data_IF_841264375336
#
_entry.id   IF_841264375336
#
_cell.length_a   1.000
_cell.length_b   1.000
_cell.length_c   1.000
_cell.angle_alpha   90.00
_cell.angle_beta   90.00
_cell.angle_gamma   90.00
#
_symmetry.space_group_name_H-M   'P 1'
#
loop_
_entity.id
_entity.type
_entity.pdbx_description
1 polymer ?
#
# COMPACT_ATOMS: atom_id res chain seq x y z
N UNK A 1 36.63 -21.61 -11.43
CA UNK A 1 35.52 -22.35 -11.02
C UNK A 1 35.25 -21.84 -9.93
N UNK A 2 35.58 -20.96 -9.15
CA UNK A 2 35.50 -20.26 -7.87
C UNK A 2 34.33 -18.95 -7.98
N UNK A 3 34.61 -18.48 -9.07
CA UNK A 3 33.86 -17.21 -9.16
C UNK A 3 32.64 -17.27 -9.32
N UNK A 4 31.87 -18.58 -10.09
CA UNK A 4 30.76 -18.57 -10.86
C UNK A 4 29.73 -19.24 -9.42
N UNK A 5 30.28 -19.67 -8.38
CA UNK A 5 29.38 -19.98 -7.23
C UNK A 5 28.90 -18.81 -5.91
N UNK A 6 29.97 -17.79 -6.01
CA UNK A 6 29.69 -17.04 -5.28
C UNK A 6 28.48 -16.16 -5.93
N UNK A 7 28.72 -15.98 -7.59
CA UNK A 7 27.68 -15.51 -7.70
C UNK A 7 26.05 -15.94 -7.39
N UNK A 8 26.37 -17.32 -7.92
CA UNK A 8 25.16 -18.47 -7.94
C UNK A 8 24.54 -18.31 -6.47
N UNK A 9 25.06 -17.89 -5.32
CA UNK A 9 25.05 -17.74 -3.66
C UNK A 9 24.48 -16.28 -3.60
N UNK A 10 24.84 -15.45 -4.19
CA UNK A 10 24.20 -13.51 -4.49
C UNK A 10 22.90 -14.27 -4.63
N UNK A 11 23.27 -14.68 -6.39
CA UNK A 11 21.65 -14.65 -6.93
C UNK A 11 20.41 -15.29 -5.82
N UNK A 12 20.81 -16.21 -4.90
CA UNK A 12 19.79 -16.93 -4.24
C UNK A 12 19.41 -15.97 -3.05
N UNK A 13 20.55 -15.57 -2.30
CA UNK A 13 20.45 -14.38 -1.22
C UNK A 13 18.99 -13.14 -1.90
N UNK A 14 19.48 -12.95 -3.06
CA UNK A 14 18.62 -11.95 -3.51
C UNK A 14 16.98 -12.27 -3.69
N UNK A 15 16.88 -13.55 -4.39
CA UNK A 15 15.60 -13.98 -4.78
C UNK A 15 15.17 -14.86 -3.42
N UNK A 16 15.47 -14.75 -2.29
CA UNK A 16 15.24 -15.00 -1.46
C UNK A 16 14.65 -13.63 -0.32
N UNK A 17 15.47 -12.73 -0.79
CA UNK A 17 15.02 -11.13 -0.23
C UNK A 17 13.69 -10.53 -0.61
N UNK A 18 13.83 -10.89 -2.04
CA UNK A 18 12.88 -10.26 -3.21
C UNK A 18 11.83 -11.11 -2.90
N UNK A 19 11.35 -12.47 -2.80
CA UNK A 19 10.35 -13.02 -2.27
C UNK A 19 9.74 -12.23 -0.50
N UNK A 20 10.79 -12.42 -0.08
CA UNK A 20 10.39 -11.84 1.72
C UNK A 20 9.30 -10.17 1.99
N UNK A 21 9.95 -9.64 0.82
CA UNK A 21 9.55 -7.65 0.64
C UNK A 21 8.06 -7.74 -0.62
N UNK A 22 8.35 -9.18 -1.17
CA UNK A 22 6.69 -9.24 -2.10
C UNK A 22 6.12 -9.96 -1.21
N UNK A 23 6.29 -10.61 0.00
CA UNK A 23 4.87 -10.83 0.95
C UNK A 23 4.39 -9.99 1.04
N UNK A 24 3.02 -9.09 -0.12
CA UNK A 24 1.92 -9.18 0.24
C UNK A 24 1.74 -7.77 1.53
N UNK A 25 2.16 -6.77 1.30
CA UNK A 25 1.48 -5.66 2.10
C UNK A 25 -0.06 -5.23 1.67
N UNK A 26 -0.54 -6.58 1.10
CA UNK A 26 -2.08 -5.92 0.22
C UNK A 26 -2.89 -5.10 1.18
N UNK A 27 -2.65 -5.49 2.82
CA UNK A 27 -3.30 -4.93 4.16
C UNK A 27 -2.39 -3.56 4.64
N UNK A 28 -2.00 -2.90 3.50
CA UNK A 28 -1.56 -1.41 4.40
C UNK A 28 -2.43 -0.57 4.74
N UNK A 29 -2.91 -0.57 5.96
CA UNK A 29 -3.86 0.80 6.37
C UNK A 29 -2.96 2.21 6.25
N UNK A 30 -3.91 3.32 5.66
CA UNK A 30 -3.38 4.30 5.85
C UNK A 30 -3.70 5.53 6.40
N UNK A 31 -3.94 6.37 6.81
CA UNK A 31 -4.54 7.25 7.45
C UNK A 31 -5.48 8.67 6.27
N UNK A 32 -5.72 9.42 6.46
CA UNK A 32 -6.34 10.24 5.89
C UNK A 32 -4.95 10.93 5.03
N UNK A 33 -4.25 11.60 5.56
CA UNK A 33 -3.10 12.48 5.23
C UNK A 33 -2.36 11.39 3.99
N UNK A 34 -2.04 10.30 4.34
CA UNK A 34 -1.39 9.43 3.98
C UNK A 34 -2.02 9.26 2.57
N UNK A 35 -3.37 9.06 2.93
CA UNK A 35 -4.41 9.01 1.29
C UNK A 35 -4.33 10.59 0.48
N UNK A 36 -3.94 11.24 1.15
CA UNK A 36 -4.01 12.78 0.38
C UNK A 36 -3.00 12.85 -0.15
N UNK A 37 -1.58 12.36 0.30
CA UNK A 37 -0.46 12.30 -0.52
C UNK A 37 0.02 11.05 -1.84
N UNK A 38 -0.94 9.97 -1.40
CA UNK A 38 -0.87 9.15 -2.51
C UNK A 38 -1.96 8.92 -3.75
N UNK A 39 -3.21 9.78 -3.26
CA UNK A 39 -3.81 10.67 -4.79
C UNK A 39 -3.76 11.98 -5.59
N UNK A 40 -2.75 12.63 -4.21
CA UNK A 40 -2.72 14.00 -4.67
C UNK A 40 -4.31 14.82 -4.14
N UNK A 41 -5.44 14.17 -3.49
CA UNK A 41 -6.51 14.68 -3.72
C UNK A 41 -6.73 15.04 -2.18
N UNK A 42 -7.08 16.73 -1.90
CA UNK A 42 -7.45 17.10 -0.78
C UNK A 42 -8.17 16.17 0.55
N UNK A 43 -7.44 16.51 1.55
CA UNK A 43 -8.16 15.64 2.80
C UNK A 43 -9.70 15.91 2.78
N UNK A 44 -10.16 17.21 2.46
CA UNK A 44 -11.95 17.69 2.37
C UNK A 44 -12.55 17.01 1.33
N UNK A 45 -11.78 16.28 0.12
CA UNK A 45 -12.28 15.83 -0.98
C UNK A 45 -12.49 14.72 -0.34
N UNK A 46 -11.55 13.79 -0.20
CA UNK A 46 -11.40 12.13 0.55
C UNK A 46 -12.52 12.60 1.41
N UNK A 47 -12.84 12.88 2.57
CA UNK A 47 -14.35 13.13 3.34
C UNK A 47 -15.18 12.98 2.22
N UNK A 48 -15.36 14.00 1.59
CA UNK A 48 -17.06 14.26 0.83
C UNK A 48 -17.25 12.60 0.19
N UNK A 49 -15.84 12.05 -0.65
CA UNK A 49 -16.20 10.95 -0.96
C UNK A 49 -16.85 9.73 0.12
N UNK A 50 -16.07 10.02 1.39
CA UNK A 50 -16.46 9.08 1.98
C UNK A 50 -18.51 9.39 2.91
N UNK A 51 -18.49 10.64 2.48
CA UNK A 51 -20.01 11.03 2.64
C UNK A 51 -20.72 10.68 1.91
N UNK A 52 -20.48 10.45 0.45
CA UNK A 52 -20.79 10.14 -0.80
C UNK A 52 -21.11 8.89 -1.08
N UNK A 53 -20.18 7.65 -0.21
CA UNK A 53 -19.85 6.00 -0.44
C UNK A 53 -19.04 6.03 -0.91
N UNK A 54 -18.64 6.78 -2.25
CA UNK A 54 -17.72 6.18 -3.17
C UNK A 54 -16.35 5.90 -2.19
N UNK A 55 -15.56 6.41 -1.33
CA UNK A 55 -14.50 5.79 -0.71
C UNK A 55 -14.85 4.64 0.63
N UNK A 56 -14.45 3.83 1.23
CA UNK A 56 -14.75 3.09 1.93
C UNK A 56 -13.67 3.09 2.95
N UNK A 57 -14.02 3.22 3.95
CA UNK A 57 -13.11 3.73 5.14
C UNK A 57 -13.48 2.88 6.85
N UNK A 58 -12.67 2.54 7.32
CA UNK A 58 -12.74 1.74 8.84
C UNK A 58 -12.56 3.04 9.58
N UNK A 59 -13.39 3.57 10.64
CA UNK A 59 -13.64 4.32 11.61
C UNK A 59 -13.20 3.81 13.29
N UNK A 60 -12.27 3.84 13.74
CA UNK A 60 -11.79 3.60 14.83
C UNK A 60 -10.95 4.14 15.55
N UNK A 61 -11.75 5.01 16.88
CA UNK A 61 -11.10 5.73 18.34
C UNK A 61 -11.74 6.78 17.60
N UNK A 62 -11.84 7.57 16.84
CA UNK A 62 -12.29 8.85 15.35
C UNK A 62 -10.69 8.79 14.89
N UNK A 63 -10.40 7.96 14.62
CA UNK A 63 -9.31 7.83 13.01
C UNK A 63 -9.87 6.97 12.36
N UNK A 64 -9.57 8.07 11.14
CA UNK A 64 -10.02 7.42 9.72
C UNK A 64 -8.45 6.02 9.47
N UNK A 65 -9.32 4.85 9.06
CA UNK A 65 -8.06 4.33 8.31
C UNK A 65 -8.64 3.68 6.65
N UNK A 66 -7.66 3.45 6.03
CA UNK A 66 -8.30 2.78 4.70
C UNK A 66 -7.25 2.50 4.34
N UNK A 67 -8.06 0.68 3.59
CA UNK A 67 -6.97 0.00 2.88
C UNK A 67 -7.08 0.48 1.97
N UNK A 68 -5.35 0.38 1.50
CA UNK A 68 -4.54 1.06 0.35
C UNK A 68 -5.25 0.44 -0.70
N UNK A 69 -5.66 -0.92 -1.19
CA UNK A 69 -6.61 -1.29 -2.13
C UNK A 69 -7.50 -0.86 -2.84
N UNK A 70 -8.57 -0.15 -1.34
CA UNK A 70 -9.81 0.51 -1.42
C UNK A 70 -9.59 1.71 -2.00
N UNK A 71 -8.54 2.33 -1.81
CA UNK A 71 -8.12 3.73 -2.16
C UNK A 71 -7.73 3.80 -3.66
N UNK A 72 -6.83 2.33 -4.56
CA UNK A 72 -6.67 2.59 -5.66
C UNK A 72 -7.52 2.00 -6.11
N UNK A 73 -8.74 1.23 -5.95
CA UNK A 73 -9.71 0.94 -6.90
C UNK A 73 -11.14 2.42 -6.99
N UNK A 74 -10.89 2.86 -5.64
CA UNK A 74 -11.57 4.48 -5.86
C UNK A 74 -11.17 5.27 -6.86
N UNK A 75 -9.73 5.09 -7.14
CA UNK A 75 -9.09 5.94 -8.03
C UNK A 75 -9.32 5.22 -10.06
N UNK A 76 -9.64 4.25 -9.85
CA UNK A 76 -9.81 3.55 -11.39
C UNK A 76 -11.19 3.51 -11.96
N UNK A 77 -11.73 3.75 -10.60
CA UNK A 77 -13.55 3.95 -11.36
C UNK A 77 -13.81 5.42 -11.50
#
# INVERSE_FOLDING_TARGET
MKGTDMLHRIIEQLDRIEKKLDGKYTNRYLNIRQVSDLTSVSTSTIRRAIQRGDLKCIKKLGKLLFLEKAVRKWLDD
#
